data_IF_396681783746
#
_entry.id   IF_396681783746
#
_cell.length_a   1.000
_cell.length_b   1.000
_cell.length_c   1.000
_cell.angle_alpha   90.00
_cell.angle_beta   90.00
_cell.angle_gamma   90.00
#
_symmetry.space_group_name_H-M   'P 1'
#
loop_
_entity.id
_entity.type
_entity.pdbx_description
1 polymer ?
#
# COMPACT_ATOMS: atom_id res chain seq x y z
N UNK A 1 -8.80 23.35 20.24
CA UNK A 1 -9.01 23.66 19.11
C UNK A 1 -8.10 22.87 17.85
N UNK A 2 -7.48 22.48 17.64
CA UNK A 2 -6.18 22.21 17.08
C UNK A 2 -6.55 20.81 17.09
N UNK A 3 -5.98 20.39 18.51
CA UNK A 3 -6.03 18.74 18.78
C UNK A 3 -7.52 18.09 18.39
N UNK A 4 -8.79 18.73 18.33
CA UNK A 4 -9.81 18.07 17.81
C UNK A 4 -9.81 17.63 16.71
N UNK A 5 -8.74 18.77 15.72
CA UNK A 5 -8.49 18.53 14.36
C UNK A 5 -8.12 18.10 13.86
N UNK A 6 -6.77 17.82 14.45
CA UNK A 6 -6.27 16.92 14.59
C UNK A 6 -6.35 15.31 13.98
N UNK A 7 -7.13 15.16 15.60
CA UNK A 7 -8.05 13.29 15.40
C UNK A 7 -8.56 13.17 14.27
N UNK A 8 -9.35 14.42 14.33
CA UNK A 8 -10.99 13.66 12.77
C UNK A 8 -9.99 13.65 11.92
N UNK A 9 -8.76 14.53 11.10
CA UNK A 9 -7.73 13.78 10.21
C UNK A 9 -7.44 12.78 10.04
N UNK A 10 -7.07 12.38 11.41
CA UNK A 10 -6.34 10.92 11.41
C UNK A 10 -7.24 10.02 11.40
N UNK A 11 -8.41 10.47 12.09
CA UNK A 11 -9.57 9.12 11.91
C UNK A 11 -10.04 8.97 10.52
N UNK A 12 -10.08 9.97 9.52
CA UNK A 12 -10.69 10.77 8.25
C UNK A 12 -9.35 9.63 7.36
N UNK A 13 -8.31 9.93 7.68
CA UNK A 13 -6.95 9.05 6.75
C UNK A 13 -7.17 7.82 6.96
N UNK A 14 -7.44 6.80 8.34
CA UNK A 14 -7.67 5.70 8.77
C UNK A 14 -8.57 5.10 8.29
N UNK A 15 -9.61 5.77 8.49
CA UNK A 15 -11.75 5.25 7.44
C UNK A 15 -10.68 4.73 6.36
N UNK A 16 -9.73 6.05 5.26
CA UNK A 16 -9.87 5.79 4.18
C UNK A 16 -8.61 4.89 3.66
N UNK A 17 -7.70 4.95 4.53
CA UNK A 17 -6.56 3.64 4.62
C UNK A 17 -7.08 2.26 4.27
N UNK A 18 -8.45 2.29 5.27
CA UNK A 18 -9.09 0.97 5.70
C UNK A 18 -10.23 0.50 4.31
N UNK A 19 -10.22 1.55 3.79
CA UNK A 19 -11.34 1.23 2.44
C UNK A 19 -10.48 0.94 1.26
N UNK A 20 -9.72 1.61 0.98
CA UNK A 20 -7.98 1.33 0.11
C UNK A 20 -7.98 -0.12 0.77
N UNK A 21 -7.44 -0.32 1.58
CA UNK A 21 -6.32 -1.59 1.65
C UNK A 21 -7.69 -3.01 1.71
N UNK A 22 -8.72 -2.48 2.00
CA UNK A 22 -10.46 -3.62 1.93
C UNK A 22 -10.42 -3.46 -0.10
N UNK A 23 -10.17 -2.80 -0.64
CA UNK A 23 -10.59 -2.67 -1.77
C UNK A 23 -10.32 -3.99 -2.46
N UNK A 24 -11.45 -4.14 -3.88
CA UNK A 24 -10.79 -5.18 -4.62
C UNK A 24 -9.62 -4.88 -5.37
N UNK A 25 -9.20 -3.75 -5.68
CA UNK A 25 -7.91 -3.49 -6.28
C UNK A 25 -6.89 -3.56 -5.82
N UNK A 26 -7.04 -3.79 -4.43
CA UNK A 26 -5.87 -4.00 -3.61
C UNK A 26 -5.69 -5.39 -3.53
N UNK A 27 -6.66 -5.84 -2.96
CA UNK A 27 -6.58 -7.27 -3.22
C UNK A 27 -6.02 -8.17 -4.39
N UNK A 28 -6.30 -7.57 -5.62
CA UNK A 28 -5.65 -8.19 -6.74
C UNK A 28 -4.17 -7.38 -7.17
N UNK A 29 -4.10 -6.50 -6.58
CA UNK A 29 -2.35 -6.40 -6.34
C UNK A 29 -1.51 -7.10 -5.62
N UNK A 30 -2.22 -7.67 -4.26
CA UNK A 30 -1.52 -8.52 -3.43
C UNK A 30 -1.60 -9.79 -3.78
N UNK A 31 -2.66 -10.24 -4.43
CA UNK A 31 -2.53 -11.74 -5.18
C UNK A 31 -1.54 -11.63 -6.63
N UNK A 32 -1.22 -10.78 -7.11
CA UNK A 32 -0.14 -10.32 -8.49
C UNK A 32 0.85 -10.42 -7.91
N UNK A 33 1.13 -9.98 -6.87
CA UNK A 33 2.67 -10.34 -5.90
C UNK A 33 2.84 -11.48 -5.67
N UNK A 34 1.42 -12.07 -5.39
CA UNK A 34 1.91 -13.19 -4.47
C UNK A 34 2.03 -14.57 -5.95
N UNK A 35 1.50 -13.83 -6.99
CA UNK A 35 1.47 -14.57 -7.94
C UNK A 35 3.20 -14.88 -8.63
N UNK A 36 3.52 -13.65 -8.67
CA UNK A 36 4.91 -13.34 -9.05
C UNK A 36 5.98 -14.10 -8.15
N UNK A 37 5.23 -13.83 -7.07
CA UNK A 37 6.45 -14.89 -6.24
C UNK A 37 6.44 -16.01 -6.31
N UNK A 38 5.23 -16.80 -5.93
CA UNK A 38 5.00 -18.16 -6.79
C UNK A 38 5.74 -18.36 -7.93
N UNK A 39 5.64 -17.84 -9.11
CA UNK A 39 5.98 -18.12 -10.43
C UNK A 39 7.85 -18.24 -10.43
N UNK A 40 8.07 -17.10 -9.75
CA UNK A 40 9.67 -17.02 -9.20
C UNK A 40 10.21 -18.34 -8.82
N UNK A 41 9.37 -18.57 -7.18
CA UNK A 41 9.94 -19.98 -6.79
C UNK A 41 10.29 -20.51 -7.18
N UNK A 42 8.71 -21.17 -8.18
CA UNK A 42 8.80 -22.65 -9.09
C UNK A 42 9.81 -22.93 -10.50
N UNK A 43 10.58 -21.63 -10.61
CA UNK A 43 11.36 -21.68 -11.50
C UNK A 43 12.51 -21.90 -11.45
N UNK A 44 12.56 -22.27 -10.13
CA UNK A 44 13.83 -22.89 -8.98
C UNK A 44 13.68 -24.52 -9.25
N UNK A 45 13.48 -24.93 -10.44
CA UNK A 45 13.82 -26.52 -10.87
C UNK A 45 14.83 -27.13 -10.58
N UNK A 46 15.93 -26.59 -10.32
CA UNK A 46 17.24 -26.99 -10.52
C UNK A 46 17.89 -27.13 -9.22
N UNK A 47 18.71 -27.99 -8.61
CA UNK A 47 19.58 -28.05 -7.33
C UNK A 47 20.61 -26.91 -7.35
N UNK A 48 20.10 -25.84 -6.89
CA UNK A 48 21.19 -24.39 -6.88
C UNK A 48 22.12 -24.80 -5.64
N UNK A 49 23.49 -24.26 -5.90
CA UNK A 49 24.31 -24.22 -4.96
C UNK A 49 23.45 -23.45 -3.63
N UNK A 50 24.30 -23.10 -2.78
CA UNK A 50 23.85 -22.18 -1.16
C UNK A 50 24.02 -20.94 -1.68
N UNK A 51 24.98 -20.72 -2.42
CA UNK A 51 25.62 -19.30 -2.40
C UNK A 51 24.25 -18.35 -3.19
N UNK A 52 24.20 -19.33 -4.54
CA UNK A 52 23.67 -18.79 -5.50
C UNK A 52 22.26 -18.39 -5.39
N UNK A 53 21.62 -19.69 -3.71
CA UNK A 53 20.42 -19.92 -3.56
C UNK A 53 19.96 -18.68 -2.70
N UNK A 54 20.91 -18.27 -1.91
CA UNK A 54 20.79 -16.90 -0.85
C UNK A 54 20.84 -15.52 -1.64
N UNK A 55 21.61 -15.85 -2.81
CA UNK A 55 21.62 -14.25 -3.67
C UNK A 55 20.22 -14.59 -4.04
N UNK A 56 19.59 -15.30 -4.82
CA UNK A 56 18.21 -15.37 -5.19
C UNK A 56 17.61 -15.16 -4.22
N UNK A 57 17.48 -15.55 -2.72
CA UNK A 57 16.28 -15.17 -1.86
C UNK A 57 16.54 -13.43 -1.21
N UNK A 58 17.82 -12.99 -1.04
CA UNK A 58 18.19 -11.96 -1.29
C UNK A 58 17.13 -10.84 -2.27
N UNK A 59 17.60 -11.09 -3.62
CA UNK A 59 16.72 -10.40 -5.03
C UNK A 59 14.98 -10.61 -4.33
N UNK A 60 14.64 -11.88 -4.25
CA UNK A 60 12.95 -12.26 -4.12
C UNK A 60 12.84 -11.11 -2.80
N UNK A 61 13.52 -11.08 -1.91
CA UNK A 61 13.05 -9.92 -0.40
C UNK A 61 12.87 -9.01 -1.13
N UNK A 62 14.10 -8.33 -1.51
CA UNK A 62 14.68 -7.11 -1.53
C UNK A 62 13.36 -6.04 -2.59
N UNK A 63 12.90 -7.26 -3.66
CA UNK A 63 12.20 -7.18 -4.78
C UNK A 63 10.71 -6.97 -4.10
N UNK A 64 10.30 -7.60 -3.28
CA UNK A 64 8.93 -7.74 -2.85
C UNK A 64 8.93 -6.56 -1.84
N UNK A 65 9.76 -6.48 -1.44
CA UNK A 65 10.04 -5.59 -0.16
C UNK A 65 9.36 -3.93 -0.95
N UNK A 66 10.41 -3.48 -2.23
CA UNK A 66 10.16 -2.29 -2.69
C UNK A 66 9.12 -2.39 -3.58
N UNK A 67 8.35 -3.30 -3.63
CA UNK A 67 7.01 -3.25 -4.10
C UNK A 67 5.98 -2.86 -3.12
N UNK A 68 6.19 -3.33 -2.04
CA UNK A 68 5.00 -3.32 -0.94
C UNK A 68 5.37 -1.89 -0.57
N UNK A 69 7.06 -1.76 -0.16
CA UNK A 69 6.89 -0.11 0.28
C UNK A 69 6.32 0.81 -0.41
N UNK A 70 6.31 1.05 -1.85
CA UNK A 70 6.10 1.99 -2.96
C UNK A 70 4.54 1.49 -3.03
N UNK A 71 4.09 0.62 -2.81
CA UNK A 71 2.28 0.54 -3.12
C UNK A 71 1.67 1.55 -1.55
N UNK A 72 2.30 0.76 -0.41
CA UNK A 72 1.99 1.75 0.82
C UNK A 72 2.08 3.04 0.85
N UNK A 73 3.27 3.44 0.22
CA UNK A 73 3.25 5.08 0.48
C UNK A 73 2.33 5.44 -0.53
N UNK A 74 2.37 5.21 -1.80
CA UNK A 74 1.10 5.28 -2.66
C UNK A 74 -0.14 5.58 -2.05
N UNK A 75 -0.52 4.43 -1.30
CA UNK A 75 -1.73 4.48 -0.48
C UNK A 75 -1.63 5.31 0.65
N UNK A 76 -0.74 5.78 1.26
CA UNK A 76 -1.01 6.60 2.27
C UNK A 76 -1.40 8.13 1.37
N UNK A 77 -0.52 8.25 0.33
CA UNK A 77 -0.66 9.90 0.03
C UNK A 77 -1.98 9.69 -0.84
N UNK A 78 -2.52 8.49 -1.22
CA UNK A 78 -3.76 9.25 -1.81
C UNK A 78 -5.11 8.84 -0.66
N UNK A 79 -5.10 8.35 -0.01
CA UNK A 79 -5.84 8.51 1.37
C UNK A 79 -5.30 10.05 2.16
N UNK A 80 -4.54 10.20 2.18
CA UNK A 80 -3.77 11.51 2.73
C UNK A 80 -4.67 13.01 1.66
N UNK A 81 -4.13 12.51 0.56
CA UNK A 81 -4.88 14.03 -0.48
C UNK A 81 -6.55 13.52 -0.57
N UNK A 82 -7.10 12.67 -0.17
CA UNK A 82 -8.61 12.45 -0.17
C UNK A 82 -9.15 12.95 0.98
N UNK A 83 -9.05 12.73 2.00
CA UNK A 83 -9.12 13.06 3.18
C UNK A 83 -8.94 14.73 3.25
N UNK A 84 -7.39 15.12 2.57
CA UNK A 84 -7.57 16.55 2.53
C UNK A 84 -8.60 17.23 1.92
N UNK A 85 -8.38 17.10 1.07
CA UNK A 85 -9.69 17.53 -0.24
C UNK A 85 -11.38 17.55 -0.03
N UNK A 86 -11.57 16.25 0.68
CA UNK A 86 -12.99 16.31 1.29
C UNK A 86 -13.24 17.19 2.62
N UNK A 87 -11.79 17.48 3.20
CA UNK A 87 -12.14 18.19 4.13
C UNK A 87 -12.17 19.53 3.86
N UNK A 88 -11.06 20.10 3.25
CA UNK A 88 -11.33 21.78 2.15
C UNK A 88 -12.78 21.80 1.84
N UNK A 89 -13.31 20.59 1.00
CA UNK A 89 -14.64 20.43 0.23
C UNK A 89 -16.11 20.68 1.03
N UNK A 90 -15.89 20.14 2.03
CA UNK A 90 -17.41 20.41 2.56
C UNK A 90 -16.88 20.35 4.06
N UNK A 91 -15.92 20.47 4.78
CA UNK A 91 -15.69 21.64 6.10
C UNK A 91 -15.40 22.84 6.35
N UNK A 92 -14.32 23.20 5.30
CA UNK A 92 -14.00 24.34 5.27
C UNK A 92 -14.44 25.37 4.71
N UNK A 93 -15.00 24.55 3.22
CA UNK A 93 -15.55 25.50 2.20
C UNK A 93 -16.73 24.75 2.05
N UNK A 94 -17.76 24.84 3.06
CA UNK A 94 -18.85 24.53 2.41
C UNK A 94 -19.08 24.94 1.22
N UNK A 95 -19.68 24.29 0.52
CA UNK A 95 -20.20 25.12 -1.01
C UNK A 95 -21.76 25.09 -0.40
N UNK A 96 -21.70 26.27 -0.76
CA UNK A 96 -22.46 27.81 -1.15
C UNK A 96 -23.21 26.84 -1.70
N UNK A 97 -24.58 26.47 -1.00
CA UNK A 97 -25.46 26.25 -2.35
C UNK A 97 -26.28 27.70 -3.00
#
# INVERSE_FOLDING_TARGET
MIDGFQNAMYQLIETRLEEIINSEEYVLFFEAIYNDLEEKLSSITEPLDEETKNEMMEDIKSNLFDQFFNQSKFTYKAAFSDSFTFLINNVLLPRNK
#
